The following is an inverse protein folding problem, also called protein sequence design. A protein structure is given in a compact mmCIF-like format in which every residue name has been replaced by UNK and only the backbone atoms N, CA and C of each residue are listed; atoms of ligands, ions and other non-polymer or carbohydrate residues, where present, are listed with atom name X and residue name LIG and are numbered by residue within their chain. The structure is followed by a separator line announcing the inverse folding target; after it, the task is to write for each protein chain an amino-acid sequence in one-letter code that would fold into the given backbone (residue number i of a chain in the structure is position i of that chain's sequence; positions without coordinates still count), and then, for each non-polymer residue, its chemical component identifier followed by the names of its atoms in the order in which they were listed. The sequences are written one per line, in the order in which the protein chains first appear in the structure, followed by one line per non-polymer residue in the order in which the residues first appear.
data_IF_677531440881
#
_entry.id   IF_677531440881
#
_cell.length_a   1.000
_cell.length_b   1.000
_cell.length_c   1.000
_cell.angle_alpha   90.00
_cell.angle_beta   90.00
_cell.angle_gamma   90.00
#
_symmetry.space_group_name_H-M   'P 1'
#
loop_
_entity.id
_entity.type
_entity.pdbx_description
1 polymer ?
#
# COMPACT_ATOMS: atom_id res chain seq x y z
N UNK A 1 -2.85 5.81 -4.67
CA UNK A 1 -3.39 4.35 -4.57
C UNK A 1 -2.52 4.53 -3.14
N UNK A 2 -3.46 3.61 -2.43
CA UNK A 2 -2.75 3.44 -0.97
C UNK A 2 -2.50 1.48 -1.50
N UNK A 3 -1.13 1.24 -1.25
CA UNK A 3 -0.45 -0.31 -1.40
C UNK A 3 -0.15 -1.00 -0.45
N UNK A 4 -0.78 -1.90 0.30
CA UNK A 4 -0.28 -2.78 1.39
C UNK A 4 0.40 -4.11 1.14
N UNK A 5 1.37 -4.05 1.30
CA UNK A 5 2.34 -5.23 1.27
C UNK A 5 2.44 -6.33 3.03
N UNK A 6 3.09 -7.01 2.64
CA UNK A 6 3.43 -7.89 4.15
C UNK A 6 4.74 -7.82 4.02
N UNK A 7 5.16 -7.52 5.17
CA UNK A 7 6.58 -7.86 6.03
C UNK A 7 7.10 -9.25 5.90
N UNK A 8 8.41 -9.39 5.76
CA UNK A 8 8.75 -11.16 5.93
C UNK A 8 8.18 -11.51 7.33
N UNK A 9 8.02 -10.81 8.77
CA UNK A 9 7.15 -11.49 9.51
C UNK A 9 5.69 -11.96 9.46
N UNK A 10 5.17 -11.31 8.08
CA UNK A 10 3.69 -11.87 8.19
C UNK A 10 3.07 -10.72 8.74
N UNK A 11 3.59 -9.47 9.29
CA UNK A 11 2.98 -8.22 9.50
C UNK A 11 2.06 -7.33 8.55
N UNK A 12 0.86 -7.13 8.00
CA UNK A 12 0.50 -6.35 6.76
C UNK A 12 1.02 -4.66 6.84
N UNK A 13 1.06 -4.00 6.35
CA UNK A 13 2.05 -2.35 6.06
C UNK A 13 1.03 -2.03 4.59
N UNK A 14 0.49 -0.47 5.22
CA UNK A 14 -0.46 -0.19 4.07
C UNK A 14 0.60 1.51 3.74
N UNK A 15 0.71 1.60 2.97
CA UNK A 15 1.15 3.16 2.76
C UNK A 15 0.36 4.10 1.02
N UNK A 16 0.94 5.42 0.79
CA UNK A 16 0.12 6.09 -0.22
C UNK A 16 1.20 5.93 -1.01
N UNK A 17 1.31 5.20 -2.54
CA UNK A 17 2.29 5.11 -3.60
C UNK A 17 1.52 5.77 -4.99
N UNK A 18 2.15 6.44 -5.53
CA UNK A 18 2.06 7.52 -7.03
C UNK A 18 1.76 6.04 -8.01
N UNK A 19 0.86 5.72 -8.63
CA UNK A 19 1.14 5.25 -9.46
C UNK A 19 1.00 5.98 -10.94
N UNK A 20 2.35 5.75 -12.03
CA UNK A 20 2.59 6.51 -12.72
C UNK A 20 2.47 6.03 -13.96
N UNK A 21 1.64 4.06 -14.31
CA UNK A 21 1.15 3.88 -15.80
C UNK A 21 0.37 2.79 -15.36
N UNK A 22 -0.53 3.13 -16.48
CA UNK A 22 -1.78 1.70 -16.44
C UNK A 22 -1.38 0.97 -17.95
N UNK A 23 -1.20 0.10 -17.99
CA UNK A 23 -0.47 -0.62 -19.27
C UNK A 23 -0.54 -1.73 -19.58
N UNK A 24 -1.05 -2.87 -20.26
CA UNK A 24 -0.88 -4.04 -20.11
C UNK A 24 -2.16 -4.87 -18.87
N UNK A 25 -3.02 -4.03 -18.68
CA UNK A 25 -3.70 -4.56 -17.58
C UNK A 25 -2.60 -4.73 -15.90
N UNK A 26 -1.69 -3.72 -16.43
CA UNK A 26 -1.08 -3.98 -14.79
C UNK A 26 -0.64 -2.29 -14.80
N UNK A 27 -0.38 -2.41 -13.52
CA UNK A 27 -0.44 -0.65 -12.75
C UNK A 27 0.97 -0.63 -12.50
N UNK A 28 1.82 0.06 -12.95
CA UNK A 28 3.10 0.78 -12.17
C UNK A 28 3.23 1.70 -11.54
N UNK A 29 4.32 1.57 -10.39
CA UNK A 29 4.82 2.92 -9.74
C UNK A 29 6.19 2.56 -9.17
N UNK A 30 6.71 3.52 -8.42
CA UNK A 30 8.06 3.96 -8.52
C UNK A 30 8.22 3.66 -6.99
N UNK A 31 8.90 2.78 -5.94
CA UNK A 31 9.74 3.15 -4.79
C UNK A 31 11.12 3.51 -5.20
N UNK A 32 11.17 4.27 -4.29
CA UNK A 32 12.37 5.04 -3.40
C UNK A 32 13.10 3.30 -3.21
N UNK A 33 14.36 3.01 -3.39
CA UNK A 33 15.36 2.33 -2.88
C UNK A 33 16.30 2.29 -1.70
N UNK A 34 16.50 1.55 -0.78
CA UNK A 34 15.51 0.34 -0.07
C UNK A 34 15.18 1.18 1.11
N UNK A 35 13.50 1.50 0.41
CA UNK A 35 12.42 1.45 1.54
C UNK A 35 12.61 0.26 2.18
N UNK A 36 11.36 -0.04 3.25
CA UNK A 36 10.79 -1.29 3.92
C UNK A 36 10.08 -1.43 3.03
N UNK A 37 9.22 -1.03 2.31
CA UNK A 37 8.42 -1.60 0.88
C UNK A 37 8.87 -2.38 0.26
N UNK A 38 10.12 -1.87 -0.52
CA UNK A 38 10.61 -2.70 -1.26
C UNK A 38 11.55 -4.05 -0.37
N UNK A 39 11.94 -3.91 0.45
CA UNK A 39 12.11 -5.36 1.14
C UNK A 39 11.34 -6.28 1.26
N UNK A 40 9.61 -5.34 1.48
CA UNK A 40 8.37 -6.62 1.92
C UNK A 40 8.38 -7.05 0.15
N UNK A 41 8.38 -6.45 -0.69
CA UNK A 41 7.77 -6.92 -2.22
C UNK A 41 9.45 -7.98 -2.52
N UNK A 42 10.32 -7.98 -1.86
CA UNK A 42 10.98 -8.98 -2.16
C UNK A 42 11.54 -10.45 -2.13
N UNK A 43 10.34 -9.91 -0.61
CA UNK A 43 10.54 -11.08 0.39
C UNK A 43 9.09 -11.68 0.26
N UNK A 44 8.01 -10.91 -0.33
CA UNK A 44 6.76 -11.69 -0.40
C UNK A 44 6.35 -10.68 -1.86
N UNK A 45 6.39 -11.62 -2.86
CA UNK A 45 5.60 -10.21 -4.26
C UNK A 45 4.20 -10.42 -4.45
N UNK A 46 3.81 -9.96 -3.47
CA UNK A 46 2.19 -10.01 -3.50
C UNK A 46 1.37 -8.54 -2.64
N UNK A 47 0.73 -7.99 -3.54
CA UNK A 47 0.27 -6.06 -2.66
C UNK A 47 -1.01 -6.35 -3.15
N UNK A 48 -1.88 -5.57 -2.47
CA UNK A 48 -3.31 -5.04 -2.74
C UNK A 48 -3.10 -3.67 -2.58
N UNK A 49 -3.71 -2.73 -3.93
CA UNK A 49 -3.64 -1.38 -4.18
C UNK A 49 -5.17 -0.95 -4.18
N UNK A 50 -5.36 -0.09 -3.17
CA UNK A 50 -6.52 0.70 -3.22
C UNK A 50 -6.83 1.82 -3.68
N UNK A 51 -7.46 2.77 -4.23
CA UNK A 51 -7.80 3.99 -4.97
C UNK A 51 -9.34 4.53 -4.38
N UNK A 52 -9.27 5.05 -3.57
CA UNK A 52 -10.32 6.07 -2.57
C UNK A 52 -11.00 7.22 -3.51
N UNK A 53 -12.09 6.74 -3.96
CA UNK A 53 -12.51 8.26 -4.25
C UNK A 53 -13.35 8.61 -3.66
N UNK A 54 -13.37 9.01 -2.94
CA UNK A 54 -14.13 9.76 -1.47
C UNK A 54 -15.43 10.37 -2.34
N UNK A 55 -15.11 11.39 -3.08
CA UNK A 55 -15.72 11.78 -3.83
C UNK A 55 -17.16 11.32 -4.52
N UNK A 56 -16.97 9.81 -4.86
CA UNK A 56 -17.60 9.41 -5.57
C UNK A 56 -18.33 8.86 -4.37
N UNK A 57 -18.10 8.08 -3.19
CA UNK A 57 -18.68 7.29 -2.07
C UNK A 57 -17.74 5.71 -3.25
N UNK A 58 -16.59 5.64 -4.11
CA UNK A 58 -15.87 4.25 -4.24
C UNK A 58 -15.15 4.12 -4.02
N UNK A 59 -14.44 2.86 -4.14
CA UNK A 59 -13.10 2.62 -4.13
C UNK A 59 -13.06 1.16 -5.50
N UNK A 60 -11.98 1.68 -5.77
CA UNK A 60 -11.36 0.46 -6.81
C UNK A 60 -10.28 -0.02 -6.05
N UNK A 61 -10.62 -1.95 -6.03
CA UNK A 61 -9.34 -2.41 -5.41
C UNK A 61 -8.69 -3.45 -6.07
N UNK A 62 -7.36 -3.98 -6.18
CA UNK A 62 -6.60 -4.53 -7.14
C UNK A 62 -5.58 -5.33 -6.58
N UNK A 63 -5.34 -6.31 -6.68
CA UNK A 63 -4.53 -7.25 -5.83
C UNK A 63 -3.81 -8.27 -6.82
N UNK A 64 -2.76 -8.63 -6.92
CA UNK A 64 -2.24 -9.68 -7.27
C UNK A 64 -0.86 -10.04 -7.35
N UNK A 65 0.34 -10.43 -7.91
CA UNK A 65 1.91 -10.15 -7.95
C UNK A 65 2.30 -9.29 -8.17
N UNK A 66 3.25 -8.99 -7.20
CA UNK A 66 4.32 -8.03 -8.27
C UNK A 66 5.35 -8.10 -8.48
N UNK A 67 6.12 -7.59 -9.74
CA UNK A 67 7.65 -8.27 -10.20
C UNK A 67 8.38 -6.35 -10.31
N UNK A 68 9.76 -6.65 -10.28
CA UNK A 68 10.31 -5.85 -10.32
C UNK A 68 10.53 -5.37 -12.23
N UNK A 69 10.62 -4.41 -12.57
CA UNK A 69 10.68 -4.10 -13.91
C UNK A 69 12.32 -3.87 -14.46
N UNK A 70 12.69 -4.27 -15.35
CA UNK A 70 13.97 -3.97 -15.97
C UNK A 70 14.71 -3.04 -15.68
N UNK A 71 16.01 -2.73 -14.97
CA UNK A 71 16.82 -1.37 -14.93
C UNK A 71 16.54 -0.14 -15.80
N UNK A 72 16.54 -0.92 -17.16
CA UNK A 72 16.37 -0.22 -18.31
C UNK A 72 15.38 0.66 -18.55
N UNK A 73 14.16 0.28 -18.11
CA UNK A 73 12.99 0.51 -18.25
C UNK A 73 13.08 1.67 -17.13
N UNK A 74 13.25 1.21 -15.42
CA UNK A 74 13.22 2.28 -14.48
C UNK A 74 14.33 3.57 -14.71
N UNK A 75 15.41 3.35 -15.39
CA UNK A 75 16.26 4.46 -15.65
C UNK A 75 16.29 4.80 -16.67
N UNK A 76 15.14 4.46 -17.92
CA UNK A 76 14.53 5.93 -18.72
C UNK A 76 13.45 6.66 -17.70
N UNK A 77 12.46 5.70 -17.26
CA UNK A 77 11.45 6.78 -16.45
C UNK A 77 11.63 7.71 -15.69
N UNK A 78 13.17 7.74 -14.99
CA UNK A 78 13.72 8.51 -14.03
C UNK A 78 14.41 9.25 -14.68
N UNK A 79 15.06 9.32 -15.78
CA UNK A 79 15.75 10.51 -16.34
C UNK A 79 14.77 11.57 -17.02
N UNK A 80 13.51 10.65 -17.45
CA UNK A 80 12.55 11.86 -17.82
C UNK A 80 11.81 12.46 -16.75
N UNK A 81 11.59 12.33 -15.39
CA UNK A 81 11.51 13.36 -14.15
C UNK A 81 11.66 14.55 -14.33
N UNK A 82 11.00 15.71 -14.12
CA UNK A 82 11.65 17.30 -13.74
C UNK A 82 12.71 16.74 -13.04
N UNK A 83 13.28 18.03 -12.97
CA UNK A 83 14.81 17.84 -12.33
C UNK A 83 14.58 17.86 -10.90
N UNK A 84 13.85 18.70 -10.02
CA UNK A 84 13.73 18.39 -8.92
C UNK A 84 13.11 16.90 -7.89
N UNK A 85 12.69 16.52 -9.03
CA UNK A 85 12.03 15.28 -8.70
C UNK A 85 12.99 14.29 -8.72
N UNK A 86 14.11 14.16 -9.24
CA UNK A 86 15.36 13.72 -9.20
C UNK A 86 16.04 13.93 -8.27
N UNK A 87 16.17 15.11 -7.83
CA UNK A 87 17.10 15.96 -6.75
C UNK A 87 16.72 15.15 -5.31
N UNK A 88 15.03 15.18 -5.21
CA UNK A 88 14.44 14.82 -4.03
C UNK A 88 14.89 13.42 -4.00
N UNK A 89 14.50 12.90 -5.05
CA UNK A 89 14.99 11.52 -5.17
C UNK A 89 16.24 10.64 -4.23
N UNK A 90 17.42 11.68 -4.98
CA UNK A 90 18.73 11.74 -4.56
C UNK A 90 18.48 11.89 -2.41
N UNK A 91 18.24 12.66 -2.49
CA UNK A 91 18.20 13.35 -1.20
C UNK A 91 17.68 12.51 0.00
N UNK A 92 16.64 11.66 -0.99
CA UNK A 92 15.48 10.21 0.12
C UNK A 92 16.60 9.22 0.14
N UNK A 93 17.40 8.86 -0.82
CA UNK A 93 18.54 8.06 -1.15
C UNK A 93 19.44 8.04 0.21
N UNK A 94 20.19 9.25 0.15
CA UNK A 94 20.97 9.94 1.06
C UNK A 94 20.21 9.83 2.18
N UNK A 95 19.29 10.24 2.96
CA UNK A 95 18.79 10.32 3.81
C UNK A 95 18.33 9.46 4.79
N UNK A 96 17.09 8.10 4.05
CA UNK A 96 17.38 7.11 4.37
C UNK A 96 17.74 6.04 5.54
N UNK A 97 18.94 6.28 5.55
CA UNK A 97 19.65 5.49 6.26
C UNK A 97 19.48 5.61 7.61
N UNK A 98 19.40 7.40 8.04
CA UNK A 98 19.51 8.21 9.05
C UNK A 98 18.05 8.42 9.35
N UNK A 99 16.89 8.30 8.75
CA UNK A 99 15.46 8.32 8.86
C UNK A 99 14.83 7.55 9.66
N UNK A 100 14.27 7.18 10.94
CA UNK A 100 13.27 6.38 11.71
C UNK A 100 11.81 6.40 11.24
N UNK A 101 11.67 5.31 10.34
CA UNK A 101 10.03 4.87 9.99
C UNK A 101 9.13 5.02 10.66
N UNK A 102 8.02 6.07 10.73
CA UNK A 102 7.25 5.80 11.91
C UNK A 102 5.80 4.72 11.83
N UNK A 103 6.75 3.78 11.20
CA UNK A 103 5.82 2.31 11.54
C UNK A 103 5.80 2.41 13.06
N UNK A 104 4.66 2.59 13.53
CA UNK A 104 4.75 2.12 15.03
C UNK A 104 3.47 0.81 14.75
N UNK A 105 3.83 -0.57 15.37
CA UNK A 105 3.30 -1.69 15.94
C UNK A 105 2.19 -1.48 17.14
N UNK A 106 0.74 -1.83 16.67
CA UNK A 106 -0.02 -1.15 17.73
C UNK A 106 0.12 -2.56 18.99
N UNK A 107 0.68 -3.18 20.07
CA UNK A 107 0.10 -3.86 20.60
C UNK A 107 -0.93 -4.88 20.34
N UNK A 108 -0.91 -5.86 19.97
CA UNK A 108 -1.47 -7.26 20.03
C UNK A 108 -2.57 -6.86 20.98
N UNK A 109 -2.33 -7.13 21.95
CA UNK A 109 -3.23 -6.82 23.33
C UNK A 109 -4.35 -5.49 23.72
N UNK A 110 -3.82 -4.62 22.71
CA UNK A 110 -4.86 -4.02 23.11
C UNK A 110 -5.72 -3.45 21.70
N UNK A 111 -5.87 -4.81 20.69
CA UNK A 111 -7.01 -4.96 19.40
C UNK A 111 -7.95 -5.13 20.09
N UNK A 112 -8.75 -4.94 19.99
CA UNK A 112 -10.31 -5.26 20.49
C UNK A 112 -10.93 -5.35 18.86
N UNK A 113 -10.98 -7.02 19.37
CA UNK A 113 -12.06 -7.78 18.73
C UNK A 113 -13.51 -7.41 18.25
N UNK A 114 -13.97 -6.44 17.65
CA UNK A 114 -15.32 -6.81 17.47
C UNK A 114 -15.73 -7.69 16.63
N UNK A 115 -16.81 -8.87 17.26
CA UNK A 115 -16.89 -9.74 16.75
C UNK A 115 -18.30 -9.37 15.98
N UNK A 116 -18.13 -9.51 14.56
CA UNK A 116 -19.75 -9.03 13.96
C UNK A 116 -20.69 -10.60 14.00
N UNK A 117 -21.60 -10.15 14.81
CA UNK A 117 -22.49 -10.78 15.04
C UNK A 117 -23.15 -11.53 13.29
N UNK A 118 -22.88 -12.55 13.09
CA UNK A 118 -23.67 -12.95 11.57
C UNK A 118 -24.87 -12.92 11.51
N UNK A 119 -25.68 -11.99 10.85
CA UNK A 119 -26.69 -12.10 10.85
C UNK A 119 -27.72 -12.82 9.63
N UNK A 120 -27.79 -14.02 10.59
CA UNK A 120 -28.51 -15.19 10.55
C UNK A 120 -29.71 -14.37 10.06
N UNK A 121 -30.27 -14.71 8.78
CA UNK A 121 -31.52 -14.15 8.27
C UNK A 121 -32.75 -15.00 8.89
N UNK A 122 -33.96 -14.36 9.21
CA UNK A 122 -35.12 -15.23 9.70
C UNK A 122 -36.11 -14.09 10.25
N UNK A 123 -37.12 -13.17 9.26
CA UNK A 123 -37.73 -12.27 10.37
C UNK A 123 -37.56 -10.55 9.60
N UNK A 124 -38.67 -10.65 8.56
CA UNK A 124 -38.90 -8.88 8.68
C UNK A 124 -39.08 -7.80 10.59
N UNK A 125 -38.07 -7.64 10.86
CA UNK A 125 -38.71 -6.18 11.42
C UNK A 125 -37.74 -6.26 12.65
N UNK A 126 -37.31 -4.87 12.37
CA UNK A 126 -36.98 -4.08 13.59
C UNK A 126 -35.46 -4.00 14.01
N UNK A 127 -34.67 -2.92 13.45
CA UNK A 127 -33.95 -1.98 14.67
C UNK A 127 -32.83 -2.78 15.44
N UNK A 128 -31.73 -2.50 13.93
CA UNK A 128 -30.33 -1.75 15.10
C UNK A 128 -29.97 -1.35 15.39
N UNK A 129 -30.57 -1.92 17.22
CA UNK A 129 -30.03 -0.91 17.50
C UNK A 129 -29.10 -1.28 18.68
N UNK A 130 -28.11 -0.34 18.29
CA UNK A 130 -27.32 0.44 19.46
C UNK A 130 -26.57 -0.22 20.55
N UNK A 131 -25.55 -1.31 20.76
CA UNK A 131 -24.25 -1.48 21.28
C UNK A 131 -23.39 -1.49 21.02
N UNK A 132 -22.86 -1.12 19.87
CA UNK A 132 -21.53 -0.78 19.64
C UNK A 132 -20.79 0.26 20.18
#
# INVERSE_FOLDING_TARGET
MVLATVFPDGSPAARTVLVTAVEGGALQFHPSAPTGKTRDLTARPVASGVFPWAALGRQAVVFGRVRELERSVTAAAFRERPEQLQRVAWTYEALLPSVEHPLGAVDPAAVVTVRCCSVRGGGRSGVCARRC
#
